data_IF_626451686620
#
_entry.id   IF_626451686620
#
_cell.length_a   1.000
_cell.length_b   1.000
_cell.length_c   1.000
_cell.angle_alpha   90.00
_cell.angle_beta   90.00
_cell.angle_gamma   90.00
#
_symmetry.space_group_name_H-M   'P 1'
#
loop_
_entity.id
_entity.type
_entity.pdbx_description
1 polymer ?
#
# COMPACT_ATOMS: atom_id res chain seq x y z
N UNK A 1 23.88 12.66 90.81
CA UNK A 1 24.76 13.60 90.06
C UNK A 1 24.69 12.99 88.55
N UNK A 2 23.58 12.54 87.84
CA UNK A 2 23.40 12.67 86.52
C UNK A 2 22.71 13.40 84.99
N UNK A 3 23.51 13.17 84.03
CA UNK A 3 23.09 14.37 82.94
C UNK A 3 23.10 13.53 82.08
N UNK A 4 21.71 13.72 81.37
CA UNK A 4 20.94 13.39 80.54
C UNK A 4 21.67 13.42 79.18
N UNK A 5 21.48 12.37 78.47
CA UNK A 5 22.38 12.24 76.60
C UNK A 5 21.27 12.60 75.96
N UNK A 6 21.18 13.83 75.33
CA UNK A 6 20.52 14.19 74.15
C UNK A 6 20.88 13.67 73.03
N UNK A 7 19.71 12.70 72.87
CA UNK A 7 19.72 11.74 71.48
C UNK A 7 19.18 12.92 70.38
N UNK A 8 20.44 13.22 69.25
CA UNK A 8 19.78 13.82 68.05
C UNK A 8 19.26 13.26 66.88
N UNK A 9 17.82 13.10 67.05
CA UNK A 9 17.00 12.13 65.59
C UNK A 9 17.25 12.96 64.72
N UNK A 10 18.13 12.94 63.41
CA UNK A 10 18.45 13.67 62.13
C UNK A 10 17.13 12.41 61.20
N UNK A 11 16.34 13.57 60.64
CA UNK A 11 15.29 13.07 60.16
C UNK A 11 16.26 13.43 58.56
N UNK A 12 16.25 12.27 57.91
CA UNK A 12 16.84 12.20 56.78
C UNK A 12 15.07 12.13 55.64
N UNK A 13 14.80 13.52 55.25
CA UNK A 13 13.70 13.74 54.51
C UNK A 13 14.24 13.30 52.98
N UNK A 14 13.85 11.81 52.87
CA UNK A 14 14.14 11.37 51.30
C UNK A 14 12.89 12.22 50.40
N UNK A 15 13.57 13.02 49.35
CA UNK A 15 12.87 13.52 48.53
C UNK A 15 12.95 12.90 47.11
N UNK A 16 11.96 12.07 47.39
CA UNK A 16 11.32 11.00 46.23
C UNK A 16 10.73 12.23 44.92
N UNK A 17 11.56 12.37 44.41
CA UNK A 17 11.28 12.74 43.10
C UNK A 17 10.56 12.04 42.10
N UNK A 18 9.46 12.15 42.48
CA UNK A 18 8.57 11.38 41.31
C UNK A 18 8.50 12.06 40.30
N UNK A 19 9.60 11.73 39.09
CA UNK A 19 10.12 11.67 37.66
C UNK A 19 8.63 10.92 37.18
N UNK A 20 7.52 12.23 37.41
CA UNK A 20 6.11 11.83 35.97
C UNK A 20 7.09 11.53 34.54
N UNK A 21 7.19 10.59 33.93
CA UNK A 21 7.52 10.50 32.79
C UNK A 21 5.95 10.85 32.29
N UNK A 22 5.87 11.36 31.67
CA UNK A 22 4.70 12.25 30.53
C UNK A 22 5.28 11.34 29.30
N UNK A 23 4.85 10.18 29.52
CA UNK A 23 4.39 9.21 28.44
C UNK A 23 3.75 10.00 27.27
N UNK A 24 4.39 10.24 26.11
CA UNK A 24 3.86 10.79 25.16
C UNK A 24 3.30 9.71 24.83
N UNK A 25 1.64 9.20 25.44
CA UNK A 25 0.93 8.63 24.68
C UNK A 25 0.92 8.51 22.91
N UNK A 26 2.02 7.94 22.13
CA UNK A 26 1.60 8.03 20.60
C UNK A 26 -0.19 7.68 20.49
N UNK A 27 -0.65 9.04 19.91
CA UNK A 27 -2.17 8.97 20.06
C UNK A 27 -2.09 7.88 18.65
N UNK A 28 -2.19 6.86 18.88
CA UNK A 28 -2.86 5.48 17.87
C UNK A 28 -3.92 5.30 18.54
N UNK A 29 -4.96 5.96 18.72
CA UNK A 29 -6.36 5.36 19.55
C UNK A 29 -7.32 3.97 18.97
N UNK A 30 -7.02 3.85 19.71
CA UNK A 30 -8.37 2.43 19.42
C UNK A 30 -9.44 3.06 18.65
N UNK A 31 -10.12 3.24 18.04
CA UNK A 31 -10.86 3.94 17.10
C UNK A 31 -11.88 3.02 17.43
N UNK A 32 -13.17 3.56 17.67
CA UNK A 32 -14.95 2.60 17.47
C UNK A 32 -14.77 2.20 15.66
N UNK A 33 -15.02 0.85 15.71
CA UNK A 33 -15.32 0.04 14.09
C UNK A 33 -15.91 1.39 13.74
N UNK A 34 -16.97 1.59 14.45
CA UNK A 34 -18.10 2.25 13.46
C UNK A 34 -17.54 3.34 12.81
N UNK A 35 -17.06 4.36 13.78
CA UNK A 35 -16.23 5.22 12.97
C UNK A 35 -15.21 5.40 12.26
N UNK A 36 -14.50 3.73 12.23
CA UNK A 36 -13.81 3.17 10.41
C UNK A 36 -14.25 2.72 9.86
N UNK A 37 -15.94 2.52 9.70
CA UNK A 37 -17.05 2.19 8.97
C UNK A 37 -17.75 3.45 8.05
N UNK A 38 -17.59 4.46 9.04
CA UNK A 38 -17.96 5.59 8.54
C UNK A 38 -16.74 6.09 7.40
N UNK A 39 -15.81 6.56 8.32
CA UNK A 39 -14.75 6.79 7.44
C UNK A 39 -14.02 5.93 5.97
N UNK A 40 -14.81 4.91 6.07
CA UNK A 40 -14.76 4.02 4.65
C UNK A 40 -15.33 4.56 3.67
N UNK A 41 -16.82 5.48 4.62
CA UNK A 41 -17.79 6.09 3.32
C UNK A 41 -17.52 7.22 3.25
N UNK A 42 -16.59 7.96 4.25
CA UNK A 42 -16.05 9.22 3.50
C UNK A 42 -15.03 9.03 2.64
N UNK A 43 -14.26 7.97 3.00
CA UNK A 43 -12.84 7.93 1.91
C UNK A 43 -13.40 7.44 0.51
N UNK A 44 -14.15 6.57 0.39
CA UNK A 44 -15.07 6.18 -1.05
C UNK A 44 -15.74 7.62 -1.34
N UNK A 45 -16.48 8.47 -0.87
CA UNK A 45 -16.88 9.58 -1.29
C UNK A 45 -15.96 10.65 -1.81
N UNK A 46 -15.04 10.92 -0.94
CA UNK A 46 -14.14 12.30 -1.30
C UNK A 46 -12.43 11.76 -2.06
N UNK A 47 -12.31 10.70 -1.40
CA UNK A 47 -10.86 10.56 -1.59
C UNK A 47 -10.09 9.71 -2.89
N UNK A 48 -11.65 8.56 -3.25
CA UNK A 48 -10.90 7.26 -4.02
C UNK A 48 -10.67 7.98 -5.17
N UNK A 49 -11.42 8.46 -6.04
CA UNK A 49 -10.90 9.32 -7.53
C UNK A 49 -9.62 9.53 -7.38
N UNK A 50 -8.76 9.88 -6.73
CA UNK A 50 -7.35 10.00 -7.09
C UNK A 50 -6.54 9.30 -5.97
N UNK A 51 -7.14 8.71 -4.84
CA UNK A 51 -6.65 7.89 -4.50
C UNK A 51 -6.75 6.16 -4.91
N UNK A 52 -7.67 5.83 -5.45
CA UNK A 52 -8.11 4.62 -5.35
C UNK A 52 -8.86 3.61 -4.45
N UNK A 53 -9.81 2.61 -4.90
CA UNK A 53 -10.50 1.92 -3.78
C UNK A 53 -9.44 1.51 -2.63
N UNK A 54 -8.25 1.25 -3.31
CA UNK A 54 -7.09 0.63 -2.09
C UNK A 54 -6.16 1.74 -1.46
N UNK A 55 -6.32 2.83 -1.86
CA UNK A 55 -5.73 3.87 -1.42
C UNK A 55 -3.81 4.35 -1.75
N UNK A 56 -3.64 3.35 -2.92
CA UNK A 56 -2.05 3.39 -3.71
C UNK A 56 -2.60 3.50 -5.05
N UNK A 57 -3.67 4.31 -5.47
CA UNK A 57 -3.90 5.07 -6.74
C UNK A 57 -2.69 5.93 -7.37
N UNK A 58 -2.09 6.55 -6.37
CA UNK A 58 -1.11 7.37 -6.57
C UNK A 58 0.78 7.21 -6.41
N UNK A 59 1.07 7.04 -7.45
CA UNK A 59 2.72 6.40 -7.15
C UNK A 59 3.44 6.81 -5.65
N UNK A 60 3.97 6.15 -5.28
CA UNK A 60 4.79 6.31 -4.01
C UNK A 60 4.00 6.66 -2.65
N UNK A 61 2.65 6.51 -2.96
CA UNK A 61 1.32 6.93 -1.76
C UNK A 61 0.57 5.75 -1.54
N UNK A 62 0.55 5.07 -0.33
CA UNK A 62 -0.27 4.24 0.41
C UNK A 62 -0.65 4.59 1.45
N UNK A 63 -2.30 5.09 1.34
CA UNK A 63 -3.30 5.53 2.49
C UNK A 63 -3.14 4.48 3.45
N UNK A 64 -3.15 2.94 2.83
CA UNK A 64 -3.34 2.07 3.92
C UNK A 64 -2.05 1.05 4.25
N UNK A 65 -1.08 2.33 4.50
CA UNK A 65 0.02 1.52 5.48
C UNK A 65 -0.17 1.96 6.91
N UNK A 66 -1.10 2.57 7.46
CA UNK A 66 -1.05 3.25 8.22
C UNK A 66 0.15 3.77 8.68
N UNK A 67 0.68 4.06 8.17
CA UNK A 67 1.86 4.99 8.32
C UNK A 67 2.47 6.01 7.57
N UNK A 68 2.51 7.42 7.75
CA UNK A 68 2.34 8.40 6.62
C UNK A 68 4.04 9.51 7.11
N UNK A 69 4.91 9.34 5.80
CA UNK A 69 5.77 10.27 6.30
C UNK A 69 6.03 12.09 6.56
N UNK A 70 5.08 12.44 6.45
CA UNK A 70 4.40 13.78 6.75
C UNK A 70 3.48 13.74 7.49
N UNK A 71 2.74 12.95 8.13
CA UNK A 71 1.73 13.11 9.35
C UNK A 71 1.82 11.63 10.07
N UNK A 72 2.80 11.96 11.14
CA UNK A 72 2.65 11.02 12.16
C UNK A 72 1.75 10.47 13.37
N UNK A 73 1.32 12.17 13.73
CA UNK A 73 0.01 12.30 14.51
C UNK A 73 -1.15 11.98 13.86
N UNK A 74 -2.14 12.31 14.22
CA UNK A 74 -3.61 12.25 14.22
C UNK A 74 -4.06 13.46 13.43
N UNK A 75 -3.17 14.50 14.88
CA UNK A 75 -3.25 15.70 14.60
C UNK A 75 -2.46 16.54 13.08
N UNK A 76 -1.83 15.82 12.89
CA UNK A 76 -0.94 16.03 11.44
C UNK A 76 -1.49 15.75 10.28
N UNK A 77 -2.26 14.27 10.51
CA UNK A 77 -3.43 14.11 9.55
C UNK A 77 -4.63 14.81 8.87
N UNK A 78 -5.08 15.14 10.05
CA UNK A 78 -5.97 16.40 10.48
C UNK A 78 -5.91 17.96 9.86
N UNK A 79 -4.42 18.16 9.85
CA UNK A 79 -3.65 19.24 9.51
C UNK A 79 -3.42 19.21 7.68
N UNK A 80 -3.01 17.85 7.34
CA UNK A 80 -2.87 17.37 6.10
C UNK A 80 -4.34 17.43 5.06
N UNK A 81 -5.17 16.82 5.86
CA UNK A 81 -6.05 16.91 4.70
C UNK A 81 -6.92 18.37 5.18
N UNK A 82 -7.37 18.83 5.46
CA UNK A 82 -7.88 20.24 6.05
C UNK A 82 -7.42 21.27 5.14
N UNK A 83 -6.10 21.16 5.07
CA UNK A 83 -4.97 22.45 4.46
C UNK A 83 -4.54 21.97 3.26
N UNK A 84 -4.51 20.43 2.18
CA UNK A 84 -4.43 19.84 1.14
C UNK A 84 -2.45 19.88 1.16
N UNK A 85 -2.13 19.97 0.25
CA UNK A 85 -0.11 20.17 0.08
C UNK A 85 -0.22 20.94 -0.85
N UNK A 86 0.39 21.91 -0.52
CA UNK A 86 0.94 23.11 -1.60
C UNK A 86 1.69 22.41 -2.84
N UNK A 87 1.53 23.03 -3.52
CA UNK A 87 2.46 22.82 -4.94
C UNK A 87 2.20 21.02 -5.42
N UNK A 88 1.01 20.47 -4.68
CA UNK A 88 0.84 19.05 -5.57
C UNK A 88 -0.86 19.53 -5.82
N UNK A 89 -1.31 17.86 -6.65
CA UNK A 89 -2.39 17.77 -6.72
C UNK A 89 -3.40 17.68 -5.74
N UNK A 90 -3.22 17.28 -4.44
CA UNK A 90 -3.48 17.07 -2.94
C UNK A 90 -4.34 18.50 -2.68
N UNK A 91 -5.45 18.72 -3.04
CA UNK A 91 -5.97 20.07 -2.30
C UNK A 91 -6.70 19.59 -0.68
N UNK A 92 -7.50 21.15 0.04
CA UNK A 92 -7.85 21.19 1.22
C UNK A 92 -9.41 20.63 1.19
N UNK A 93 -9.39 20.18 2.22
CA UNK A 93 -10.92 19.53 2.21
C UNK A 93 -11.80 19.84 3.52
N UNK A 94 -12.78 20.68 3.32
CA UNK A 94 -13.80 20.59 4.21
C UNK A 94 -14.73 19.88 4.71
N UNK A 95 -14.00 19.09 5.53
CA UNK A 95 -14.46 17.72 6.55
C UNK A 95 -15.35 18.84 7.76
N UNK A 96 -16.42 17.96 8.60
CA UNK A 96 -17.53 18.22 9.22
C UNK A 96 -16.17 17.15 10.64
N UNK A 97 -16.56 17.72 11.70
CA UNK A 97 -15.78 16.96 12.74
C UNK A 97 -15.78 14.99 12.64
N UNK A 98 -17.04 14.41 12.66
CA UNK A 98 -17.39 13.47 12.62
C UNK A 98 -16.66 13.02 11.16
N UNK A 99 -16.55 13.75 9.99
CA UNK A 99 -16.18 13.09 8.87
C UNK A 99 -14.60 12.75 8.69
N UNK A 100 -14.27 13.80 9.63
CA UNK A 100 -12.63 13.77 9.84
C UNK A 100 -11.69 13.05 10.51
N UNK A 101 -12.85 12.91 11.83
CA UNK A 101 -12.37 11.70 13.29
C UNK A 101 -12.52 10.26 12.31
N UNK A 102 -13.58 9.81 11.44
CA UNK A 102 -13.81 8.93 10.90
C UNK A 102 -12.77 8.78 9.69
N UNK A 103 -12.58 9.53 8.84
CA UNK A 103 -11.56 9.37 7.74
C UNK A 103 -10.30 9.00 8.46
N UNK A 104 -9.38 9.78 9.60
CA UNK A 104 -8.45 9.63 10.42
C UNK A 104 -8.60 8.22 10.42
N UNK A 105 -9.48 7.49 11.37
CA UNK A 105 -9.61 5.83 11.70
C UNK A 105 -9.38 5.00 10.93
N UNK A 106 -10.19 5.53 10.08
CA UNK A 106 -10.18 4.41 8.41
C UNK A 106 -8.20 4.59 7.91
N UNK A 107 -8.23 5.38 7.87
CA UNK A 107 -6.25 5.81 7.57
C UNK A 107 -5.45 5.00 8.41
N UNK A 108 -5.73 5.24 9.51
CA UNK A 108 -4.88 4.32 10.65
C UNK A 108 -4.88 2.74 11.10
N UNK A 109 -6.49 2.38 10.37
CA UNK A 109 -6.64 1.20 10.45
C UNK A 109 -6.06 0.55 9.30
N UNK A 110 -5.33 0.27 8.43
CA UNK A 110 -5.06 -0.39 7.31
C UNK A 110 -5.40 -1.69 7.32
N UNK A 111 -5.81 -2.52 8.15
CA UNK A 111 -6.44 -3.94 8.19
C UNK A 111 -7.84 -4.15 8.61
N UNK A 112 -8.65 -2.87 8.46
CA UNK A 112 -9.98 -2.51 8.78
C UNK A 112 -9.94 -2.94 7.38
N UNK A 113 -11.54 -3.86 7.14
CA UNK A 113 -12.06 -4.47 6.12
C UNK A 113 -13.49 -4.81 6.17
N UNK A 114 -14.85 -4.69 5.35
CA UNK A 114 -15.77 -4.96 5.67
C UNK A 114 -15.83 -6.24 5.46
N UNK A 115 -15.12 -6.45 4.42
CA UNK A 115 -14.85 -7.90 3.93
C UNK A 115 -13.34 -8.64 4.78
N UNK A 116 -13.20 -9.66 5.71
CA UNK A 116 -11.91 -9.54 6.50
C UNK A 116 -11.24 -10.57 5.46
N UNK A 117 -10.28 -10.47 5.00
CA UNK A 117 -9.47 -11.13 4.54
C UNK A 117 -8.96 -12.48 5.11
N UNK A 118 -9.04 -13.37 5.17
CA UNK A 118 -8.27 -14.46 5.66
C UNK A 118 -7.18 -14.66 5.28
N UNK A 119 -6.21 -14.79 6.05
CA UNK A 119 -4.23 -15.07 5.59
C UNK A 119 -4.25 -16.54 6.10
N UNK A 120 -3.52 -16.97 5.18
CA UNK A 120 -3.46 -18.65 5.30
C UNK A 120 -2.24 -18.72 6.15
N UNK A 121 -1.57 -19.52 5.60
CA UNK A 121 -0.13 -20.04 5.88
C UNK A 121 1.12 -19.97 4.90
N UNK A 122 1.96 -18.95 4.82
CA UNK A 122 2.90 -18.16 4.18
C UNK A 122 3.94 -19.30 3.50
N UNK A 123 4.12 -20.50 3.74
CA UNK A 123 5.08 -21.22 3.47
C UNK A 123 4.56 -21.74 2.17
N UNK A 124 3.13 -22.64 2.51
CA UNK A 124 2.16 -22.77 1.74
C UNK A 124 2.10 -22.37 0.25
N UNK A 125 1.29 -20.80 0.68
CA UNK A 125 1.30 -19.70 -0.07
C UNK A 125 2.70 -19.82 -0.98
N UNK A 126 3.68 -19.59 -0.25
CA UNK A 126 5.11 -19.50 -1.43
C UNK A 126 5.25 -20.44 -2.15
N UNK A 127 5.17 -21.96 -1.73
CA UNK A 127 5.12 -23.07 -2.94
C UNK A 127 3.79 -23.07 -3.99
N UNK A 128 2.57 -22.54 -4.04
CA UNK A 128 2.01 -22.32 -4.77
C UNK A 128 1.99 -21.09 -5.84
N UNK A 129 2.79 -19.98 -4.92
CA UNK A 129 3.37 -18.80 -5.69
C UNK A 129 4.27 -19.58 -6.98
N UNK A 130 5.67 -20.30 -6.28
CA UNK A 130 7.00 -20.93 -7.01
C UNK A 130 6.03 -22.01 -8.37
N UNK A 131 5.07 -22.70 -7.56
CA UNK A 131 4.41 -23.95 -8.60
C UNK A 131 2.72 -23.26 -9.19
N UNK A 132 2.01 -24.27 -8.70
CA UNK A 132 0.68 -24.17 -9.45
C UNK A 132 0.27 -23.04 -9.82
N UNK A 133 0.27 -21.64 -8.95
CA UNK A 133 0.02 -20.48 -9.58
C UNK A 133 1.05 -19.73 -10.58
N UNK A 134 2.11 -20.03 -10.69
CA UNK A 134 3.15 -19.95 -12.15
C UNK A 134 3.27 -18.52 -11.83
N UNK A 135 3.67 -17.93 -10.97
CA UNK A 135 3.54 -16.32 -10.35
C UNK A 135 4.95 -16.15 -11.15
N UNK A 136 5.74 -16.81 -10.59
CA UNK A 136 7.29 -16.57 -10.67
C UNK A 136 7.23 -16.39 -12.47
N UNK A 137 7.03 -16.98 -13.07
CA UNK A 137 7.31 -17.30 -15.23
C UNK A 137 6.85 -15.32 -15.33
N UNK A 138 6.46 -14.40 -14.39
CA UNK A 138 6.05 -13.12 -15.07
C UNK A 138 6.46 -12.10 -13.99
N UNK A 139 6.36 -12.45 -12.79
CA UNK A 139 6.93 -11.91 -11.68
C UNK A 139 8.08 -12.12 -11.29
N UNK A 140 8.74 -10.80 -10.80
CA UNK A 140 9.78 -10.81 -10.02
C UNK A 140 9.78 -11.16 -7.77
N UNK A 141 10.60 -11.54 -7.68
CA UNK A 141 10.78 -11.70 -6.25
C UNK A 141 12.10 -12.05 -5.69
N UNK A 142 12.66 -10.77 -4.92
CA UNK A 142 14.51 -10.73 -4.51
C UNK A 142 15.13 -11.65 -5.74
N UNK A 143 15.03 -11.04 -6.98
CA UNK A 143 16.06 -11.33 -8.29
C UNK A 143 15.69 -12.27 -8.89
N UNK A 144 14.93 -13.12 -8.50
CA UNK A 144 14.01 -14.39 -9.10
C UNK A 144 12.76 -14.29 -10.07
N UNK A 145 13.00 -14.46 -11.13
CA UNK A 145 11.73 -14.58 -12.03
C UNK A 145 12.21 -13.46 -13.25
N UNK A 146 11.47 -13.24 -14.09
CA UNK A 146 11.62 -11.74 -15.39
C UNK A 146 11.23 -10.81 -14.61
N UNK A 147 11.42 -9.69 -15.48
CA UNK A 147 11.23 -8.34 -15.18
C UNK A 147 9.77 -7.43 -16.14
N UNK A 148 9.34 -8.81 -16.88
CA UNK A 148 8.18 -8.18 -17.47
C UNK A 148 7.11 -7.82 -16.74
N UNK A 149 6.66 -8.39 -15.74
CA UNK A 149 5.12 -8.16 -14.72
C UNK A 149 5.86 -7.22 -13.66
N UNK A 150 5.39 -6.29 -12.52
CA UNK A 150 5.67 -5.72 -11.51
C UNK A 150 6.42 -6.54 -10.61
N UNK A 151 7.32 -6.17 -9.87
CA UNK A 151 8.56 -6.61 -8.70
C UNK A 151 7.53 -6.90 -8.11
N UNK A 152 7.89 -7.97 -6.85
CA UNK A 152 6.45 -7.96 -5.72
C UNK A 152 7.54 -8.05 -5.12
N UNK A 153 8.76 -8.03 -4.96
CA UNK A 153 10.00 -8.17 -3.64
C UNK A 153 9.50 -7.69 -2.28
N UNK A 154 8.89 -6.37 -2.63
CA UNK A 154 7.98 -5.52 -1.27
C UNK A 154 6.63 -5.06 -1.35
N UNK A 155 5.93 -6.19 -2.02
CA UNK A 155 4.48 -5.73 -2.30
C UNK A 155 3.63 -5.63 -1.39
N UNK A 156 4.03 -6.21 0.03
CA UNK A 156 3.36 -6.49 1.18
C UNK A 156 3.87 -5.28 2.17
N UNK A 157 4.55 -4.13 1.84
CA UNK A 157 4.56 -3.11 2.06
C UNK A 157 3.97 -2.02 1.72
N UNK A 158 3.76 -2.29 0.28
CA UNK A 158 3.19 -1.39 -0.91
C UNK A 158 1.34 -1.68 -0.51
N UNK A 159 0.72 -3.12 -0.59
CA UNK A 159 -0.11 -3.22 -0.69
C UNK A 159 -0.99 -3.76 0.16
N UNK A 160 -2.37 -3.00 -0.14
CA UNK A 160 -2.89 -4.08 1.25
C UNK A 160 -3.69 -5.70 1.12
N UNK A 161 -3.85 -6.09 1.93
CA UNK A 161 -4.83 -7.23 1.70
C UNK A 161 -5.52 -7.66 0.66
N UNK A 162 -6.82 -7.00 0.70
CA UNK A 162 -7.83 -6.76 -0.15
C UNK A 162 -7.65 -6.65 -1.20
N UNK A 163 -6.39 -5.56 -1.87
CA UNK A 163 -6.11 -4.76 -2.89
C UNK A 163 -6.08 -6.43 -3.60
N UNK A 164 -4.30 -6.82 -2.69
CA UNK A 164 -3.78 -7.98 -3.13
C UNK A 164 -5.13 -8.78 -3.80
N UNK A 165 -6.05 -9.69 -3.24
CA UNK A 165 -6.94 -10.20 -3.27
C UNK A 165 -7.57 -9.91 -4.53
N UNK A 166 -8.54 -8.75 -4.44
CA UNK A 166 -8.86 -8.48 -6.01
C UNK A 166 -8.03 -8.52 -7.40
N UNK A 167 -6.65 -8.01 -7.16
CA UNK A 167 -6.19 -8.23 -7.87
C UNK A 167 -5.62 -9.76 -8.59
N UNK A 168 -5.35 -10.83 -7.80
CA UNK A 168 -5.55 -12.06 -8.31
C UNK A 168 -7.34 -12.67 -8.64
N UNK A 169 -8.13 -11.74 -8.33
CA UNK A 169 -9.82 -12.32 -8.35
C UNK A 169 -9.83 -11.24 -9.96
N UNK A 170 -9.66 -9.84 -9.91
CA UNK A 170 -10.01 -9.28 -10.92
C UNK A 170 -8.93 -8.47 -11.64
N UNK A 171 -7.57 -9.29 -12.16
CA UNK A 171 -6.72 -8.25 -12.35
C UNK A 171 -6.53 -7.48 -13.72
N UNK A 172 -7.76 -7.55 -14.42
CA UNK A 172 -8.09 -6.42 -15.59
C UNK A 172 -8.87 -5.10 -14.67
N UNK A 173 -9.73 -5.27 -13.68
CA UNK A 173 -10.65 -4.30 -13.09
C UNK A 173 -9.64 -3.83 -12.26
N UNK A 174 -8.41 -4.24 -11.90
CA UNK A 174 -7.94 -3.42 -10.96
C UNK A 174 -6.39 -2.95 -11.31
N UNK A 175 -6.37 -3.47 -12.78
CA UNK A 175 -4.94 -2.31 -13.37
C UNK A 175 -5.32 -1.21 -13.38
N UNK A 176 -4.57 -0.81 -13.30
CA UNK A 176 -4.11 0.89 -13.05
C UNK A 176 -3.80 1.29 -14.53
N UNK A 177 -4.45 2.75 -15.00
CA UNK A 177 -4.11 2.90 -16.46
C UNK A 177 -2.42 3.10 -17.08
N UNK A 178 -2.10 3.50 -15.93
CA UNK A 178 -0.35 3.65 -15.91
C UNK A 178 0.39 1.72 -15.99
N UNK A 179 -0.68 0.75 -15.70
CA UNK A 179 0.34 -0.26 -15.61
C UNK A 179 -0.31 -1.48 -16.49
N UNK A 180 -1.34 -0.38 -17.28
CA UNK A 180 -1.34 -1.39 -19.02
C UNK A 180 -0.68 -1.32 -19.96
N UNK A 181 -0.16 -2.90 -20.52
CA UNK A 181 0.68 -3.53 -21.16
C UNK A 181 0.55 -2.44 -22.78
N UNK A 182 1.67 -2.68 -23.26
CA UNK A 182 1.42 -1.87 -24.94
C UNK A 182 1.98 -3.03 -25.69
N UNK A 183 1.37 -2.98 -27.26
CA UNK A 183 1.35 -3.58 -28.27
C UNK A 183 2.10 -2.25 -29.23
N UNK A 184 3.38 -2.68 -29.59
CA UNK A 184 4.21 -1.73 -30.53
C UNK A 184 4.35 -2.38 -31.99
N UNK A 185 4.16 -1.91 -33.07
CA UNK A 185 4.31 -2.49 -34.16
C UNK A 185 5.63 -0.90 -35.00
N UNK A 186 6.44 -1.38 -35.24
CA UNK A 186 7.91 -0.56 -35.79
C UNK A 186 7.74 -0.63 -37.55
N UNK A 187 7.36 0.27 -38.13
CA UNK A 187 7.99 0.76 -39.62
C UNK A 187 8.46 0.00 -40.27
N UNK A 188 9.38 -0.67 -39.78
CA UNK A 188 10.15 -2.07 -41.12
C UNK A 188 8.86 -3.40 -39.99
N UNK A 189 7.82 -3.25 -39.17
CA UNK A 189 7.25 -4.46 -39.07
C UNK A 189 7.24 -5.32 -38.01
N UNK A 190 8.40 -5.12 -37.23
CA UNK A 190 9.07 -5.86 -35.78
C UNK A 190 7.91 -5.40 -34.71
N UNK A 191 7.35 -6.49 -33.64
CA UNK A 191 6.18 -6.04 -32.96
C UNK A 191 6.87 -6.63 -31.30
N UNK A 192 6.51 -5.86 -30.73
CA UNK A 192 7.06 -5.66 -29.22
C UNK A 192 5.79 -5.71 -28.10
N UNK A 193 5.36 -6.83 -27.46
CA UNK A 193 4.65 -6.34 -26.09
C UNK A 193 5.49 -5.93 -25.14
N UNK A 194 4.95 -5.22 -24.09
CA UNK A 194 5.73 -5.29 -22.98
C UNK A 194 4.96 -4.04 -21.80
N UNK A 195 5.53 -4.12 -20.71
CA UNK A 195 5.15 -3.43 -19.55
C UNK A 195 5.58 -2.06 -19.92
N UNK A 196 4.56 -0.86 -20.10
CA UNK A 196 5.51 0.45 -20.53
C UNK A 196 5.50 0.79 -18.61
N UNK A 197 6.95 1.64 -19.59
CA UNK A 197 7.83 2.22 -17.69
C UNK A 197 7.78 3.64 -17.66
N UNK A 198 7.52 4.30 -18.80
CA UNK A 198 7.59 5.85 -19.41
C UNK A 198 6.91 5.77 -20.17
N UNK A 199 6.27 6.83 -20.47
CA UNK A 199 5.63 7.81 -22.02
C UNK A 199 5.24 9.15 -21.65
N UNK A 200 5.29 9.81 -22.73
CA UNK A 200 5.54 11.19 -23.46
C UNK A 200 4.63 11.55 -24.35
N UNK A 201 4.52 12.64 -25.14
CA UNK A 201 3.75 12.65 -26.26
C UNK A 201 4.90 12.01 -27.21
N UNK A 202 6.40 12.22 -27.10
CA UNK A 202 6.73 11.92 -28.65
C UNK A 202 7.46 10.56 -28.52
N UNK A 203 7.74 9.67 -27.30
CA UNK A 203 8.58 8.79 -26.56
C UNK A 203 7.90 7.82 -25.78
N UNK A 204 8.32 6.39 -25.74
CA UNK A 204 7.36 5.42 -25.05
C UNK A 204 8.57 4.59 -24.92
N UNK A 205 8.77 4.49 -23.55
CA UNK A 205 9.97 3.31 -22.73
C UNK A 205 8.63 1.95 -21.78
N UNK A 206 9.86 0.93 -22.83
CA UNK A 206 8.80 -0.59 -22.34
C UNK A 206 10.04 -1.36 -21.72
N UNK A 207 9.45 -2.56 -20.95
CA UNK A 207 10.49 -3.71 -20.49
C UNK A 207 8.97 -4.60 -21.54
N UNK A 208 10.01 -5.26 -22.21
CA UNK A 208 9.85 -6.33 -23.19
C UNK A 208 9.34 -7.81 -22.28
N UNK A 209 8.25 -8.32 -23.02
CA UNK A 209 8.37 -9.80 -22.52
C UNK A 209 9.64 -10.74 -22.95
N UNK A 210 10.52 -10.10 -23.09
CA UNK A 210 12.34 -10.83 -22.92
C UNK A 210 12.86 -10.14 -21.54
N UNK A 211 12.20 -9.09 -21.29
CA UNK A 211 12.85 -8.71 -19.76
C UNK A 211 13.67 -7.10 -20.63
N UNK A 212 13.57 -6.91 -21.42
CA UNK A 212 14.63 -5.98 -21.75
C UNK A 212 14.33 -4.66 -22.26
N UNK A 213 14.70 -3.75 -21.91
CA UNK A 213 14.23 -2.22 -22.04
C UNK A 213 14.47 -1.51 -23.24
N UNK A 214 13.04 -0.94 -23.77
CA UNK A 214 13.32 -0.51 -24.70
C UNK A 214 13.08 0.72 -24.83
N UNK A 215 12.90 1.47 -25.89
CA UNK A 215 12.57 3.30 -26.32
C UNK A 215 12.05 3.05 -27.51
N UNK A 216 11.01 3.85 -27.79
CA UNK A 216 10.68 4.10 -29.51
C UNK A 216 10.22 5.22 -29.50
N UNK A 217 10.48 6.21 -30.26
CA UNK A 217 10.03 7.44 -30.79
C UNK A 217 8.47 6.89 -31.55
N UNK A 218 7.50 7.48 -31.54
CA UNK A 218 6.48 7.73 -31.78
C UNK A 218 5.91 7.70 -33.12
N UNK A 219 7.13 8.61 -33.94
CA UNK A 219 6.54 9.38 -34.71
C UNK A 219 7.05 8.08 -36.01
N UNK A 220 7.82 7.12 -35.23
CA UNK A 220 8.32 5.90 -36.21
C UNK A 220 8.17 4.62 -35.46
N UNK A 221 6.60 4.66 -35.23
CA UNK A 221 5.81 3.45 -34.91
C UNK A 221 4.83 3.32 -36.09
N UNK A 222 4.33 2.50 -36.79
CA UNK A 222 3.17 1.99 -37.64
C UNK A 222 2.11 1.56 -36.79
N UNK A 223 2.19 1.51 -35.59
CA UNK A 223 1.08 0.76 -34.52
C UNK A 223 1.56 1.27 -32.92
N UNK A 224 1.10 2.03 -32.17
CA UNK A 224 0.94 1.72 -30.88
C UNK A 224 -0.12 1.59 -30.00
N UNK A 225 -0.82 0.55 -29.36
CA UNK A 225 -1.95 0.39 -28.90
C UNK A 225 -1.66 0.30 -27.17
N UNK A 226 -2.19 0.85 -26.46
CA UNK A 226 -2.60 0.33 -25.29
C UNK A 226 -3.45 -0.36 -24.83
N UNK A 227 -3.02 -1.97 -24.34
CA UNK A 227 -4.06 -2.90 -23.86
C UNK A 227 -5.03 -2.26 -22.84
N UNK A 228 -6.30 -2.97 -22.81
CA UNK A 228 -6.93 -2.55 -21.58
C UNK A 228 -7.79 -3.74 -20.89
N UNK A 229 -7.08 -5.11 -21.48
CA UNK A 229 -7.01 -6.37 -20.53
C UNK A 229 -5.57 -6.93 -19.86
N UNK A 230 -5.74 -7.27 -18.92
CA UNK A 230 -4.54 -7.89 -18.14
C UNK A 230 -3.67 -9.15 -18.65
N UNK A 231 -2.56 -9.28 -18.91
CA UNK A 231 -1.82 -10.54 -19.29
C UNK A 231 -1.73 -11.32 -17.64
N UNK A 232 -2.26 -10.96 -16.86
CA UNK A 232 -2.04 -12.06 -15.95
C UNK A 232 -3.59 -12.34 -15.42
N UNK A 233 -3.77 -14.03 -15.32
CA UNK A 233 -4.85 -14.52 -15.57
C UNK A 233 -5.81 -14.32 -14.04
N UNK A 234 -7.07 -14.11 -14.60
CA UNK A 234 -7.93 -14.65 -12.66
C UNK A 234 -7.22 -15.88 -12.52
N UNK A 235 -7.67 -15.77 -10.63
CA UNK A 235 -7.20 -16.92 -9.86
C UNK A 235 -8.48 -17.66 -9.19
N UNK A 236 -9.74 -16.31 -9.55
CA UNK A 236 -11.24 -17.31 -8.98
C UNK A 236 -11.39 -18.79 -9.47
N UNK A 237 -11.11 -19.00 -10.69
CA UNK A 237 -11.63 -20.30 -10.52
C UNK A 237 -10.21 -21.23 -10.50
N UNK A 238 -9.04 -20.98 -10.30
CA UNK A 238 -7.79 -21.61 -10.49
C UNK A 238 -7.36 -21.81 -8.85
N UNK A 239 -7.66 -21.31 -8.01
CA UNK A 239 -6.95 -21.60 -6.59
C UNK A 239 -8.61 -21.40 -5.97
N UNK A 240 -8.11 -22.70 -4.73
CA UNK A 240 -9.56 -22.73 -4.00
C UNK A 240 -9.15 -21.46 -3.26
N UNK A 241 -10.18 -21.20 -1.82
CA UNK A 241 -10.38 -20.04 -0.96
C UNK A 241 -8.96 -20.12 -0.22
N UNK A 242 -8.86 -21.24 0.30
CA UNK A 242 -7.78 -21.90 1.22
C UNK A 242 -5.81 -21.54 0.78
N UNK A 243 -6.01 -22.00 -0.68
CA UNK A 243 -4.65 -21.68 -1.55
C UNK A 243 -4.81 -19.82 -1.86
N UNK A 244 -5.96 -19.30 -1.79
CA UNK A 244 -6.01 -17.71 -2.11
C UNK A 244 -5.75 -17.16 -1.05
N UNK A 245 -6.07 -17.97 0.60
CA UNK A 245 -5.43 -16.98 1.74
C UNK A 245 -4.29 -17.58 1.80
N UNK A 246 -3.56 -18.65 1.20
CA UNK A 246 -2.44 -19.26 1.55
C UNK A 246 -1.60 -18.18 0.76
N UNK A 247 -1.62 -17.99 -0.58
CA UNK A 247 -1.25 -17.01 -1.33
C UNK A 247 -1.15 -15.37 -0.74
N UNK A 248 -2.23 -14.93 -0.39
CA UNK A 248 -2.16 -13.55 0.20
C UNK A 248 -1.45 -13.69 1.49
N UNK A 249 -1.05 -14.49 2.54
CA UNK A 249 -0.21 -14.49 3.54
C UNK A 249 1.19 -14.40 3.08
N UNK A 250 1.85 -15.21 1.88
CA UNK A 250 3.20 -14.87 0.93
C UNK A 250 3.31 -13.29 0.66
N UNK A 251 2.30 -13.17 -0.08
CA UNK A 251 2.59 -11.55 -0.72
C UNK A 251 2.79 -10.74 0.46
N UNK A 252 2.19 -10.69 1.88
CA UNK A 252 2.10 -10.11 2.45
C UNK A 252 3.01 -10.24 3.28
N UNK A 253 3.80 -11.11 3.55
CA UNK A 253 5.08 -11.33 3.79
C UNK A 253 6.45 -10.67 3.37
N UNK A 254 6.13 -10.77 1.99
CA UNK A 254 7.22 -9.66 1.37
C UNK A 254 7.31 -8.22 1.51
N UNK A 255 8.30 -7.85 2.25
CA UNK A 255 8.43 -6.46 2.75
C UNK A 255 9.96 -5.93 2.40
N UNK A 256 10.36 -6.13 1.56
CA UNK A 256 11.87 -6.29 0.64
C UNK A 256 13.17 -6.94 0.99
#
# INVERSE_FOLDING_TARGET
>A
MSRPIFRRLTICAALLLCWSGLALAQDHGDYDPADIEYGLSVYRSQCVTCHGDSGDGIAGVNLRSGQFRRAVSDRDLRALIANGIPDTGMLAFDLDSAEMTGIIAFLRNPNFELDAVTLGDEARGRAIFEGKGDCLSCHRVRQQGPRGAVDLTAIGTGRAPSALRRSLLDPTGTMRPIDRPVEIVTNDGERFNGRRLNEDTYTVQIIDDQGRLRSFDKDRLQQFTVLTESPMPSYEDELSEQELADVLAYLVSLKG
#
